data_IF_268966837985
#
_entry.id   IF_268966837985
#
_cell.length_a   1.000
_cell.length_b   1.000
_cell.length_c   1.000
_cell.angle_alpha   90.00
_cell.angle_beta   90.00
_cell.angle_gamma   90.00
#
_symmetry.space_group_name_H-M   'P 1'
#
loop_
_entity.id
_entity.type
_entity.pdbx_description
1 polymer ?
#
# COMPACT_ATOMS: atom_id res chain seq x y z
N UNK A 1 21.26 22.80 -7.14
CA UNK A 1 20.12 21.95 -7.72
C UNK A 1 18.73 21.62 -7.21
N UNK A 2 17.97 21.68 -7.86
CA UNK A 2 16.78 21.35 -7.10
C UNK A 2 16.16 19.75 -7.66
N UNK A 3 15.42 19.36 -7.35
CA UNK A 3 14.89 17.86 -7.47
C UNK A 3 13.02 18.21 -7.54
N UNK A 4 13.14 17.39 -8.46
CA UNK A 4 11.23 16.87 -8.53
C UNK A 4 11.52 15.46 -8.46
N UNK A 5 10.86 14.80 -7.38
CA UNK A 5 10.54 13.47 -7.18
C UNK A 5 9.38 12.98 -7.89
N UNK A 6 9.40 12.04 -8.91
CA UNK A 6 8.51 11.48 -9.75
C UNK A 6 8.16 10.30 -9.08
N UNK A 7 8.90 9.74 -8.40
CA UNK A 7 8.17 8.38 -7.88
C UNK A 7 9.61 8.14 -6.33
N UNK A 8 9.28 7.00 -5.91
CA UNK A 8 10.23 6.68 -5.00
C UNK A 8 11.60 6.72 -5.05
N UNK A 9 11.69 6.11 -6.21
CA UNK A 9 13.15 6.02 -6.83
C UNK A 9 13.89 6.76 -7.98
N UNK A 10 12.50 7.29 -8.89
CA UNK A 10 12.77 8.42 -9.63
C UNK A 10 12.92 9.75 -9.54
N UNK A 11 13.48 10.01 -10.46
CA UNK A 11 13.82 11.56 -10.06
C UNK A 11 14.00 12.37 -11.09
N UNK A 12 13.70 14.09 -10.88
CA UNK A 12 14.56 14.81 -12.03
C UNK A 12 15.39 15.77 -11.73
N UNK A 13 16.29 16.56 -11.89
CA UNK A 13 17.41 17.24 -11.05
C UNK A 13 17.40 18.00 -11.80
N UNK A 14 17.46 19.57 -11.67
CA UNK A 14 17.94 21.08 -13.10
C UNK A 14 18.43 21.85 -11.76
N UNK A 15 19.26 22.83 -12.68
CA UNK A 15 19.59 24.09 -12.16
C UNK A 15 19.61 24.72 -13.09
N UNK A 16 20.09 26.23 -13.15
CA UNK A 16 20.13 27.41 -14.11
C UNK A 16 20.89 27.19 -15.03
N UNK A 17 21.50 25.98 -15.39
CA UNK A 17 22.43 25.51 -16.32
C UNK A 17 22.23 25.41 -17.32
N UNK A 18 20.34 25.14 -17.32
CA UNK A 18 19.89 23.93 -18.35
C UNK A 18 20.12 22.63 -18.49
N UNK A 19 20.97 22.21 -18.15
CA UNK A 19 20.68 20.63 -17.88
C UNK A 19 19.70 19.88 -16.91
N UNK A 20 18.98 18.82 -17.52
CA UNK A 20 18.59 17.92 -16.57
C UNK A 20 18.72 16.95 -16.40
N UNK A 21 18.95 16.48 -15.55
CA UNK A 21 19.56 14.75 -14.48
C UNK A 21 17.94 14.10 -14.91
N UNK A 22 17.73 13.28 -15.55
CA UNK A 22 17.10 11.91 -15.51
C UNK A 22 17.63 10.98 -14.39
N UNK A 23 17.53 10.96 -13.19
CA UNK A 23 17.41 9.61 -12.23
C UNK A 23 16.51 8.55 -12.43
N UNK A 24 16.54 7.44 -12.80
CA UNK A 24 15.85 6.29 -13.02
C UNK A 24 15.95 4.68 -12.18
N UNK A 25 15.34 4.54 -11.39
CA UNK A 25 15.54 3.22 -10.48
C UNK A 25 16.79 3.42 -9.67
N UNK A 26 16.65 4.25 -8.91
CA UNK A 26 17.77 4.25 -7.91
C UNK A 26 17.31 3.74 -6.64
N UNK A 27 18.24 2.75 -6.51
CA UNK A 27 18.73 2.04 -5.80
C UNK A 27 20.05 1.71 -4.70
N UNK A 28 19.79 2.01 -3.25
CA UNK A 28 20.85 1.94 -2.63
C UNK A 28 20.76 0.67 -1.76
N UNK A 29 22.36 -0.22 -1.56
CA UNK A 29 23.01 -1.19 -0.73
C UNK A 29 23.80 -0.94 -0.13
N UNK A 30 24.55 -1.46 0.55
CA UNK A 30 25.10 -1.50 1.68
C UNK A 30 26.55 -0.48 1.23
N UNK A 31 27.35 -0.67 0.20
CA UNK A 31 28.62 0.38 -0.24
C UNK A 31 27.70 1.06 -2.31
N UNK A 32 26.48 1.22 -2.05
CA UNK A 32 26.41 1.68 -3.46
C UNK A 32 24.86 1.95 -3.75
N UNK A 33 24.98 3.40 -4.75
CA UNK A 33 24.16 4.37 -4.90
C UNK A 33 23.49 4.17 -6.58
N UNK A 34 22.62 3.04 -6.83
CA UNK A 34 22.84 2.99 -8.11
C UNK A 34 21.56 3.45 -9.13
N UNK A 35 21.26 3.83 -10.14
CA UNK A 35 20.27 4.01 -10.97
C UNK A 35 20.76 4.16 -12.56
N UNK A 36 19.79 4.27 -13.52
CA UNK A 36 19.82 4.57 -14.44
C UNK A 36 20.18 6.61 -14.65
N UNK A 37 21.03 6.89 -15.08
CA UNK A 37 21.12 8.22 -15.18
C UNK A 37 21.05 8.49 -16.74
N UNK A 38 20.67 9.84 -17.20
CA UNK A 38 20.03 10.61 -18.22
C UNK A 38 20.31 12.28 -18.07
N UNK A 39 21.22 12.60 -18.64
CA UNK A 39 21.60 14.10 -18.68
C UNK A 39 20.99 14.71 -19.96
N UNK A 40 20.32 15.37 -20.30
CA UNK A 40 19.91 16.50 -21.70
C UNK A 40 20.29 18.03 -21.50
N UNK A 41 20.72 18.54 -22.44
CA UNK A 41 20.29 20.24 -22.44
C UNK A 41 19.24 20.70 -23.66
N UNK A 42 18.38 21.43 -23.35
CA UNK A 42 17.49 21.24 -24.37
C UNK A 42 16.68 19.76 -24.75
N UNK A 43 16.62 19.64 -25.92
CA UNK A 43 15.60 18.52 -26.70
C UNK A 43 17.51 17.07 -26.39
N UNK A 44 18.20 17.79 -26.51
CA UNK A 44 19.83 17.16 -26.78
C UNK A 44 19.80 15.97 -25.54
N UNK A 45 19.87 14.88 -25.93
CA UNK A 45 20.66 13.89 -24.63
C UNK A 45 22.14 13.95 -25.00
N UNK A 46 22.29 14.05 -24.13
CA UNK A 46 24.48 14.11 -23.34
C UNK A 46 24.98 13.28 -22.90
N UNK A 47 24.29 12.59 -21.99
CA UNK A 47 24.94 11.65 -21.38
C UNK A 47 23.76 10.78 -21.00
N UNK A 48 23.87 9.55 -20.95
CA UNK A 48 23.22 8.17 -20.81
C UNK A 48 23.72 6.78 -20.42
N UNK A 49 23.63 5.97 -19.17
CA UNK A 49 24.12 5.27 -18.70
C UNK A 49 23.80 4.91 -17.14
N UNK A 50 24.07 3.44 -16.98
CA UNK A 50 24.11 3.41 -16.06
C UNK A 50 25.13 3.89 -14.30
N UNK A 51 24.62 4.32 -13.55
CA UNK A 51 25.51 4.89 -12.95
C UNK A 51 25.24 4.83 -11.77
N UNK A 52 27.00 4.80 -10.51
CA UNK A 52 26.68 4.28 -9.68
C UNK A 52 27.47 5.89 -8.28
N UNK A 53 26.53 6.29 -8.19
CA UNK A 53 27.04 7.96 -7.05
C UNK A 53 28.42 7.76 -6.13
N UNK A 54 28.19 6.32 -5.44
CA UNK A 54 29.25 5.78 -4.45
C UNK A 54 30.59 5.22 -5.05
N UNK A 55 30.32 5.19 -6.36
CA UNK A 55 31.84 5.49 -6.97
C UNK A 55 32.81 5.92 -7.61
N UNK A 56 34.26 5.88 -6.71
CA UNK A 56 34.80 7.09 -7.13
C UNK A 56 35.27 6.88 -8.45
N UNK A 57 35.34 5.12 -8.77
CA UNK A 57 35.97 5.57 -10.29
C UNK A 57 34.47 5.62 -11.79
N UNK A 58 33.38 5.72 -11.08
CA UNK A 58 32.18 6.52 -11.93
C UNK A 58 31.80 7.69 -12.10
N UNK A 59 33.03 8.50 -10.94
CA UNK A 59 32.34 10.17 -11.11
C UNK A 59 33.56 10.45 -11.89
N UNK A 60 35.00 9.76 -11.75
CA UNK A 60 35.67 9.99 -12.48
C UNK A 60 35.67 10.30 -14.00
N UNK A 61 34.67 8.92 -14.59
CA UNK A 61 34.74 8.87 -15.73
C UNK A 61 33.73 9.55 -16.59
N UNK A 62 32.61 9.75 -14.99
CA UNK A 62 31.90 10.74 -15.79
C UNK A 62 32.32 12.24 -15.88
N UNK A 63 32.95 12.61 -15.30
CA UNK A 63 33.46 14.25 -15.66
C UNK A 63 34.17 14.28 -16.36
N UNK A 64 35.64 13.34 -16.63
CA UNK A 64 35.83 13.18 -18.08
C UNK A 64 34.99 13.23 -19.45
N UNK A 65 34.11 12.05 -19.03
CA UNK A 65 33.14 11.89 -20.38
C UNK A 65 32.50 13.69 -20.61
N UNK A 66 32.01 14.08 -19.87
CA UNK A 66 31.27 15.49 -20.01
C UNK A 66 32.34 16.48 -20.01
N UNK A 67 33.13 16.52 -20.07
CA UNK A 67 34.48 17.97 -20.67
C UNK A 67 34.91 17.68 -21.87
N UNK A 68 34.52 16.34 -22.64
CA UNK A 68 35.39 16.39 -23.88
C UNK A 68 34.01 16.76 -25.01
N UNK A 69 32.59 17.79 -24.12
CA UNK A 69 31.68 18.24 -24.79
C UNK A 69 31.88 19.99 -24.65
N UNK A 70 33.06 20.10 -25.69
CA UNK A 70 33.64 21.55 -25.22
C UNK A 70 32.95 23.01 -25.54
N UNK A 71 31.79 22.21 -26.27
CA UNK A 71 30.54 23.39 -26.51
C UNK A 71 29.93 24.43 -25.09
N UNK A 72 29.83 23.04 -24.22
CA UNK A 72 29.43 23.47 -22.42
C UNK A 72 30.57 23.81 -21.83
N UNK A 73 30.56 25.42 -21.44
CA UNK A 73 31.48 25.70 -20.43
C UNK A 73 30.89 25.48 -18.75
N UNK A 74 31.22 24.47 -18.41
CA UNK A 74 30.64 23.98 -17.19
C UNK A 74 31.72 23.71 -16.59
N UNK A 75 31.86 23.62 -14.91
CA UNK A 75 32.61 22.62 -14.24
C UNK A 75 31.90 21.56 -14.20
N UNK A 76 31.74 20.72 -14.92
CA UNK A 76 31.44 19.32 -14.61
C UNK A 76 31.91 18.70 -13.48
N UNK A 77 33.15 18.72 -12.49
CA UNK A 77 33.31 18.22 -11.37
C UNK A 77 32.17 19.08 -10.52
N UNK A 78 32.35 20.32 -10.05
CA UNK A 78 31.18 20.82 -9.25
C UNK A 78 29.44 20.67 -9.35
N UNK A 79 29.46 20.39 -10.93
CA UNK A 79 27.70 19.75 -11.09
C UNK A 79 27.50 18.32 -10.96
N UNK A 80 28.52 17.40 -10.77
CA UNK A 80 28.47 16.15 -10.33
C UNK A 80 28.35 16.30 -8.89
N UNK A 81 29.33 16.92 -8.51
CA UNK A 81 28.93 16.82 -7.14
C UNK A 81 27.57 17.56 -6.43
N UNK A 82 26.99 18.47 -7.01
CA UNK A 82 25.74 19.01 -6.65
C UNK A 82 24.75 17.90 -7.22
N UNK A 83 25.00 17.41 -8.16
CA UNK A 83 24.19 16.39 -8.69
C UNK A 83 24.13 14.88 -7.59
N UNK A 84 24.92 14.89 -6.93
CA UNK A 84 25.22 13.52 -5.79
C UNK A 84 24.44 13.92 -4.57
N UNK A 85 25.07 14.92 -4.28
CA UNK A 85 24.20 15.09 -2.96
C UNK A 85 22.86 15.69 -2.83
N UNK A 86 22.36 16.40 -3.62
CA UNK A 86 20.57 16.57 -4.06
C UNK A 86 20.22 15.24 -4.15
N UNK A 87 20.91 14.24 -4.90
CA UNK A 87 19.94 13.01 -4.87
C UNK A 87 20.02 12.16 -3.79
N UNK A 88 21.23 12.39 -2.97
CA UNK A 88 21.54 11.49 -1.77
C UNK A 88 20.28 12.23 -0.90
N UNK A 89 20.64 13.88 -0.65
CA UNK A 89 19.73 14.14 0.61
C UNK A 89 18.16 13.75 -0.26
N UNK A 90 17.80 14.12 -1.45
CA UNK A 90 16.62 14.09 -2.24
C UNK A 90 15.96 11.76 -1.54
N UNK A 91 17.20 11.07 -1.98
CA UNK A 91 16.44 9.64 -1.44
C UNK A 91 16.77 9.01 0.00
N UNK A 92 17.70 9.70 0.64
CA UNK A 92 17.42 9.65 2.50
C UNK A 92 16.62 10.66 3.13
N UNK A 93 16.21 11.73 2.55
CA UNK A 93 15.15 12.48 3.09
C UNK A 93 13.50 11.80 2.94
N UNK A 94 13.59 10.84 2.46
CA UNK A 94 12.49 10.07 1.84
C UNK A 94 12.11 9.35 3.32
N UNK A 95 13.24 8.93 4.52
CA UNK A 95 13.13 8.83 5.91
C UNK A 95 12.40 9.83 6.79
N UNK A 96 10.93 9.73 7.05
CA UNK A 96 10.12 11.01 7.55
C UNK A 96 10.78 11.97 8.33
N UNK A 97 10.29 12.99 8.05
CA UNK A 97 10.61 14.20 8.83
C UNK A 97 10.58 13.93 10.22
N UNK A 98 11.64 14.51 10.99
CA UNK A 98 11.51 14.29 12.30
C UNK A 98 11.28 15.72 13.15
N UNK A 99 10.05 15.85 13.39
CA UNK A 99 9.30 16.72 14.07
C UNK A 99 8.93 16.70 15.75
N UNK A 100 9.14 17.70 16.27
CA UNK A 100 9.19 17.90 17.59
C UNK A 100 7.37 17.40 17.64
N UNK A 101 7.32 16.33 18.93
CA UNK A 101 5.76 16.01 19.16
C UNK A 101 4.40 17.06 19.45
N UNK A 102 5.08 18.23 19.75
CA UNK A 102 4.51 19.55 19.88
C UNK A 102 3.97 19.95 18.70
N UNK A 103 4.91 20.03 17.72
CA UNK A 103 4.04 20.70 16.83
C UNK A 103 3.61 19.81 15.50
N UNK A 104 3.22 18.43 16.16
CA UNK A 104 1.91 18.04 15.49
C UNK A 104 1.18 17.96 16.07
N UNK A 105 0.28 18.76 14.86
CA UNK A 105 -1.55 18.54 14.97
C UNK A 105 -2.17 17.39 15.34
N UNK A 106 -2.81 17.32 16.94
CA UNK A 106 -3.23 16.23 17.46
C UNK A 106 -4.84 16.14 16.28
N UNK A 107 -5.08 14.94 16.05
CA UNK A 107 -5.96 14.79 14.83
C UNK A 107 -6.76 13.09 15.25
N UNK A 108 -8.42 13.17 15.61
CA UNK A 108 -8.76 11.91 15.58
C UNK A 108 -8.74 10.99 14.15
N UNK A 109 -8.60 9.38 14.77
CA UNK A 109 -8.49 8.58 13.86
C UNK A 109 -9.47 8.88 12.98
N UNK A 110 -9.38 8.74 11.70
CA UNK A 110 -10.49 8.71 10.62
C UNK A 110 -10.81 7.70 9.84
N UNK A 111 -12.13 7.59 9.26
CA UNK A 111 -12.45 6.14 9.43
C UNK A 111 -13.39 6.16 7.85
N UNK A 112 -12.84 5.43 6.58
CA UNK A 112 -13.21 5.72 5.34
C UNK A 112 -14.93 4.50 5.82
N UNK A 113 -15.15 3.97 6.58
CA UNK A 113 -16.14 3.40 6.69
C UNK A 113 -16.05 2.84 8.57
N UNK A 114 -17.02 4.03 9.37
CA UNK A 114 -16.00 3.41 10.56
C UNK A 114 -17.72 2.27 10.85
N UNK A 115 -17.14 1.79 11.89
CA UNK A 115 -16.16 1.01 12.28
C UNK A 115 -14.57 0.52 11.70
N UNK A 116 -15.55 0.31 10.59
CA UNK A 116 -14.30 -1.35 9.86
C UNK A 116 -13.15 -0.42 8.92
N UNK A 117 -13.25 0.47 9.09
CA UNK A 117 -11.67 0.72 7.96
C UNK A 117 -11.35 2.23 8.52
N UNK A 118 -10.39 2.50 9.52
CA UNK A 118 -9.25 2.85 9.83
C UNK A 118 -8.59 3.83 8.99
N UNK A 119 -8.35 4.90 8.55
CA UNK A 119 -7.57 5.62 7.46
C UNK A 119 -6.18 5.12 7.65
N UNK A 120 -5.62 4.41 6.83
CA UNK A 120 -3.86 4.26 6.73
C UNK A 120 -3.11 3.41 8.01
N UNK A 121 -4.21 2.46 8.11
CA UNK A 121 -4.18 1.96 9.35
C UNK A 121 -4.43 0.48 9.28
N UNK A 122 -4.07 -0.76 10.07
CA UNK A 122 -4.02 -1.95 9.58
C UNK A 122 -5.42 -2.64 10.02
N UNK A 123 -6.29 -2.60 8.98
CA UNK A 123 -7.74 -3.06 9.12
C UNK A 123 -7.87 -4.86 8.66
N UNK A 124 -8.10 -5.48 9.69
CA UNK A 124 -7.93 -7.10 9.73
C UNK A 124 -9.39 -7.36 9.81
N UNK A 125 -10.13 -8.63 8.65
CA UNK A 125 -11.01 -9.20 8.77
C UNK A 125 -11.04 -10.65 9.17
N UNK A 126 -11.21 -11.20 10.09
CA UNK A 126 -11.15 -12.66 10.01
C UNK A 126 -12.59 -13.84 10.13
N UNK A 127 -12.27 -15.05 9.30
CA UNK A 127 -13.52 -15.60 10.21
C UNK A 127 -13.33 -17.30 9.90
N UNK A 128 -13.56 -18.15 9.96
CA UNK A 128 -13.96 -19.86 9.31
C UNK A 128 -13.99 -19.54 7.81
N UNK A 129 -13.43 -20.97 6.78
CA UNK A 129 -13.72 -20.88 5.74
C UNK A 129 -15.69 -20.71 5.52
N UNK A 130 -15.73 -20.18 4.33
CA UNK A 130 -17.61 -19.94 4.18
C UNK A 130 -18.24 -18.82 4.46
N UNK A 131 -17.36 -18.34 5.82
CA UNK A 131 -18.25 -17.37 6.21
C UNK A 131 -18.77 -16.19 5.57
N UNK A 132 -18.35 -16.13 4.44
CA UNK A 132 -18.57 -15.05 3.83
C UNK A 132 -17.67 -13.94 4.09
N UNK A 133 -16.23 -13.97 4.33
CA UNK A 133 -15.62 -12.68 4.44
C UNK A 133 -15.17 -12.00 2.87
N UNK A 134 -14.93 -12.60 1.87
CA UNK A 134 -15.00 -11.52 0.74
C UNK A 134 -16.06 -11.38 -0.03
N UNK A 135 -17.18 -11.45 0.39
CA UNK A 135 -18.51 -11.18 0.35
C UNK A 135 -18.56 -9.80 1.37
N UNK A 136 -18.31 -9.82 2.66
CA UNK A 136 -18.26 -8.85 3.28
C UNK A 136 -17.65 -7.78 3.23
N UNK A 137 -16.23 -7.85 2.87
CA UNK A 137 -14.97 -7.03 2.58
C UNK A 137 -15.38 -6.49 1.04
N UNK A 138 -16.28 -6.83 0.15
CA UNK A 138 -16.82 -6.38 -1.25
C UNK A 138 -17.87 -5.68 -0.37
N UNK A 139 -18.91 -5.57 0.52
CA UNK A 139 -20.33 -5.08 0.73
C UNK A 139 -19.78 -3.42 1.67
N UNK A 140 -18.77 -3.96 2.18
CA UNK A 140 -17.52 -2.87 2.73
C UNK A 140 -17.52 -1.78 1.96
N UNK A 141 -16.46 -2.13 0.49
CA UNK A 141 -16.37 -1.53 -0.67
C UNK A 141 -17.23 -0.73 -0.98
N UNK A 142 -18.73 -1.41 -1.58
CA UNK A 142 -19.58 -1.07 -2.22
C UNK A 142 -20.59 0.00 -1.37
N UNK A 143 -20.64 -0.26 -0.09
CA UNK A 143 -20.84 0.79 1.32
C UNK A 143 -20.34 2.27 1.21
N UNK A 144 -19.13 1.94 0.56
CA UNK A 144 -18.25 3.73 0.17
C UNK A 144 -18.17 3.93 -0.71
N UNK A 145 -18.99 3.70 -1.89
CA UNK A 145 -19.14 4.84 -3.11
C UNK A 145 -20.61 4.91 -3.01
N UNK A 146 -21.54 4.36 -2.53
CA UNK A 146 -23.00 4.52 -2.53
C UNK A 146 -23.63 5.04 -0.96
N UNK A 147 -22.99 5.10 -0.17
CA UNK A 147 -22.70 6.11 1.22
C UNK A 147 -24.47 5.83 1.74
N UNK A 148 -24.67 4.49 2.24
CA UNK A 148 -25.45 3.76 2.93
C UNK A 148 -26.34 3.12 2.14
N UNK A 149 -26.19 1.56 1.54
CA UNK A 149 -27.22 0.26 1.60
C UNK A 149 -26.63 -0.62 2.19
N UNK A 150 -25.97 -1.07 2.44
CA UNK A 150 -25.57 -2.31 3.15
C UNK A 150 -25.23 -1.94 4.63
N UNK A 151 -23.81 -1.25 4.93
CA UNK A 151 -23.67 -0.96 6.44
C UNK A 151 -23.59 0.03 6.32
N UNK A 152 -24.69 0.73 7.62
CA UNK A 152 -24.70 1.62 8.14
C UNK A 152 -23.95 2.07 9.19
N UNK A 153 -23.25 3.04 8.81
CA UNK A 153 -22.43 4.27 9.66
C UNK A 153 -22.01 5.25 8.70
N UNK A 154 -22.40 6.56 9.09
CA UNK A 154 -21.76 7.99 8.51
C UNK A 154 -19.95 7.66 8.56
N UNK A 155 -19.32 7.92 7.59
CA UNK A 155 -18.02 8.06 7.15
C UNK A 155 -17.47 9.53 7.63
N UNK A 156 -16.83 9.43 8.93
CA UNK A 156 -16.71 11.07 9.20
C UNK A 156 -15.86 11.86 7.95
N UNK A 157 -15.06 10.66 6.94
CA UNK A 157 -14.23 11.32 5.73
C UNK A 157 -15.25 11.12 4.48
N UNK A 158 -15.26 11.49 3.95
CA UNK A 158 -15.54 11.66 2.16
C UNK A 158 -14.60 10.41 1.71
N UNK A 159 -14.94 9.05 0.87
CA UNK A 159 -13.91 8.68 0.41
C UNK A 159 -13.53 9.09 -1.35
N UNK A 160 -12.35 9.67 -1.24
CA UNK A 160 -11.82 10.35 -2.43
C UNK A 160 -10.84 9.30 -3.63
N UNK A 161 -11.18 8.09 -3.21
CA UNK A 161 -10.41 7.17 -4.13
C UNK A 161 -10.91 6.33 -4.55
N UNK A 162 -9.76 5.36 -5.25
CA UNK A 162 -10.19 3.94 -5.71
C UNK A 162 -10.19 2.99 -5.01
N UNK A 163 -10.99 1.68 -4.99
CA UNK A 163 -10.32 0.55 -4.32
C UNK A 163 -9.66 -0.74 -5.37
N UNK A 164 -8.58 -1.21 -4.53
CA UNK A 164 -7.99 -2.79 -5.47
C UNK A 164 -8.16 -3.82 -4.75
N UNK A 165 -8.83 -4.48 -5.23
CA UNK A 165 -8.81 -5.85 -4.73
C UNK A 165 -7.77 -6.96 -5.49
N UNK A 166 -7.26 -7.26 -4.13
CA UNK A 166 -5.70 -7.80 -4.38
C UNK A 166 -6.02 -9.73 -4.25
N UNK A 167 -6.71 -10.34 -4.86
CA UNK A 167 -7.02 -11.58 -4.74
C UNK A 167 -5.53 -12.67 -5.16
N UNK A 168 -5.12 -13.00 -3.81
CA UNK A 168 -4.58 -14.51 -3.73
C UNK A 168 -5.46 -15.58 -3.70
N UNK A 169 -6.71 -15.32 -3.15
CA UNK A 169 -7.00 -16.83 -3.21
C UNK A 169 -7.65 -17.61 -4.11
N UNK A 170 -8.50 -16.53 -5.06
CA UNK A 170 -9.80 -17.39 -6.33
C UNK A 170 -9.03 -16.99 -7.78
N UNK A 171 -10.14 -16.43 -7.86
CA UNK A 171 -10.04 -16.38 -9.68
C UNK A 171 -10.95 -14.80 -9.85
N UNK A 172 -10.94 -13.72 -11.10
CA UNK A 172 -11.83 -13.66 -11.64
C UNK A 172 -13.25 -13.58 -11.89
N UNK A 173 -13.68 -14.75 -11.82
CA UNK A 173 -14.62 -15.07 -12.06
C UNK A 173 -15.73 -15.24 -10.56
N UNK A 174 -14.96 -16.15 -10.04
CA UNK A 174 -15.25 -16.34 -8.40
C UNK A 174 -15.42 -14.60 -7.68
N UNK A 175 -14.73 -13.68 -7.86
CA UNK A 175 -15.05 -12.28 -7.35
C UNK A 175 -16.27 -12.06 -8.02
N UNK A 176 -15.64 -11.43 -9.34
CA UNK A 176 -16.91 -11.22 -10.04
C UNK A 176 -18.52 -12.10 -10.06
N UNK A 177 -18.81 -12.94 -9.38
CA UNK A 177 -19.71 -13.49 -8.78
C UNK A 177 -19.94 -13.18 -7.51
N UNK A 178 -19.29 -12.85 -6.82
CA UNK A 178 -19.68 -12.51 -5.50
C UNK A 178 -19.67 -10.50 -5.75
N UNK A 179 -19.06 -9.98 -6.11
CA UNK A 179 -19.08 -8.29 -7.11
C UNK A 179 -20.84 -8.45 -7.60
N UNK A 180 -20.66 -9.48 -8.56
CA UNK A 180 -22.51 -8.86 -8.99
C UNK A 180 -23.63 -9.30 -7.85
N UNK A 181 -23.37 -10.40 -6.88
CA UNK A 181 -24.39 -10.35 -6.00
C UNK A 181 -24.16 -9.21 -5.03
N UNK A 182 -23.58 -8.86 -4.43
CA UNK A 182 -23.61 -7.72 -3.65
C UNK A 182 -23.59 -6.17 -4.19
N UNK A 183 -23.05 -5.66 -4.79
CA UNK A 183 -23.18 -4.46 -5.99
C UNK A 183 -24.70 -4.58 -6.69
N UNK A 184 -26.05 -4.04 -6.14
CA UNK A 184 -27.04 -3.63 -6.55
C UNK A 184 -26.66 -2.62 -8.08
N UNK A 185 -26.16 -1.02 -7.45
CA UNK A 185 -25.75 -0.28 -8.41
C UNK A 185 -24.67 -0.44 -8.93
N UNK A 186 -24.25 0.15 -9.85
CA UNK A 186 -22.89 -0.14 -10.46
C UNK A 186 -22.07 1.22 -10.63
N UNK A 187 -21.04 0.27 -9.48
CA UNK A 187 -20.20 1.60 -9.12
C UNK A 187 -19.49 1.98 -10.50
N UNK A 188 -19.23 3.04 -10.53
CA UNK A 188 -18.46 3.98 -11.54
C UNK A 188 -17.06 2.92 -12.54
N UNK A 189 -17.08 2.59 -13.99
CA UNK A 189 -15.83 2.21 -14.00
C UNK A 189 -14.71 3.19 -13.79
N UNK A 190 -13.52 2.23 -13.51
CA UNK A 190 -12.11 2.95 -13.00
C UNK A 190 -12.08 3.20 -11.38
N UNK A 191 -13.14 2.74 -10.78
CA UNK A 191 -13.25 3.02 -9.16
C UNK A 191 -12.85 1.92 -8.65
N UNK A 192 -13.21 0.67 -8.67
CA UNK A 192 -13.13 -0.73 -8.37
C UNK A 192 -12.35 -1.59 -9.31
N UNK A 193 -11.05 -1.91 -9.10
CA UNK A 193 -9.88 -2.50 -9.56
C UNK A 193 -9.85 -3.56 -8.75
N UNK A 194 -9.59 -5.02 -9.82
CA UNK A 194 -9.49 -6.09 -9.67
C UNK A 194 -8.03 -6.52 -9.88
N UNK A 195 -7.45 -7.28 -8.82
CA UNK A 195 -5.57 -7.96 -9.79
C UNK A 195 -5.74 -8.97 -8.92
N UNK A 196 -5.83 -10.27 -9.81
CA UNK A 196 -5.09 -11.78 -9.36
C UNK A 196 -3.57 -11.16 -8.77
N UNK A 197 -3.10 -11.76 -7.59
CA UNK A 197 -1.77 -12.13 -7.27
C UNK A 197 -1.17 -13.34 -6.82
N UNK A 198 -0.28 -13.54 -6.97
CA UNK A 198 0.35 -15.23 -7.34
C UNK A 198 1.99 -14.75 -6.31
N UNK A 199 2.54 -13.43 -6.68
CA UNK A 199 3.68 -12.77 -5.43
C UNK A 199 3.29 -12.24 -4.21
N UNK A 200 4.35 -13.05 -3.23
CA UNK A 200 4.37 -11.91 -1.91
C UNK A 200 4.65 -10.83 -1.97
N UNK A 201 3.75 -10.29 -1.38
CA UNK A 201 4.03 -8.78 -1.23
C UNK A 201 5.32 -8.13 -1.23
N UNK A 202 6.22 -9.17 -0.72
CA UNK A 202 7.73 -8.23 -0.60
C UNK A 202 8.23 -8.34 -1.70
N UNK A 203 8.17 -9.31 -2.45
CA UNK A 203 8.45 -9.20 -4.27
C UNK A 203 7.88 -8.91 -5.18
N UNK A 204 6.34 -8.36 -4.78
CA UNK A 204 5.46 -7.02 -5.68
C UNK A 204 6.24 -5.91 -5.96
N UNK A 205 7.49 -5.68 -6.68
CA UNK A 205 7.70 -4.26 -7.24
C UNK A 205 6.75 -3.31 -7.83
N UNK A 206 5.62 -3.57 -8.82
CA UNK A 206 5.13 -3.21 -9.45
C UNK A 206 3.92 -2.22 -8.62
N UNK A 207 3.67 -2.99 -7.64
CA UNK A 207 2.07 -2.95 -6.92
C UNK A 207 1.88 -1.33 -6.31
N UNK A 208 3.20 -1.00 -5.61
CA UNK A 208 3.31 0.73 -4.93
C UNK A 208 3.16 1.62 -6.27
N UNK A 209 3.70 1.41 -7.14
CA UNK A 209 3.53 2.47 -8.81
C UNK A 209 2.02 2.11 -9.41
N UNK A 210 1.50 1.02 -9.38
CA UNK A 210 -0.19 0.60 -9.70
C UNK A 210 -0.88 1.66 -8.79
N UNK A 211 -0.76 1.26 -7.41
CA UNK A 211 -1.54 1.98 -6.45
C UNK A 211 -1.59 3.76 -6.60
N UNK A 212 -0.38 4.05 -6.86
CA UNK A 212 -0.25 5.49 -7.13
C UNK A 212 -1.09 5.77 -8.42
N UNK A 213 -0.37 5.30 -9.75
CA UNK A 213 -1.39 5.29 -10.94
C UNK A 213 -2.57 5.46 -10.72
N UNK A 214 -3.18 4.80 -10.13
CA UNK A 214 -4.49 4.58 -9.92
C UNK A 214 -5.38 5.01 -8.96
N UNK A 215 -4.56 5.88 -8.03
CA UNK A 215 -5.35 6.40 -6.92
C UNK A 215 -6.07 5.69 -6.24
N UNK A 216 -5.26 4.46 -5.55
CA UNK A 216 -6.24 3.72 -5.32
C UNK A 216 -6.17 4.19 -3.85
N UNK A 217 -7.05 4.39 -2.98
CA UNK A 217 -6.79 4.58 -1.28
C UNK A 217 -7.33 3.60 -0.20
N UNK A 218 -7.63 2.21 -0.76
CA UNK A 218 -8.27 1.14 0.11
C UNK A 218 -7.31 0.38 -1.06
N UNK A 219 -6.77 -0.75 -0.26
CA UNK A 219 -6.12 -1.82 -0.61
C UNK A 219 -6.96 -2.98 0.20
N UNK A 220 -7.40 -4.12 -0.66
CA UNK A 220 -8.33 -5.31 0.25
C UNK A 220 -7.11 -6.42 -0.20
N UNK A 221 -6.55 -7.09 0.46
CA UNK A 221 -5.77 -8.21 0.57
C UNK A 221 -6.54 -9.49 0.72
N UNK A 222 -6.75 -10.80 -0.03
CA UNK A 222 -7.80 -12.08 0.01
C UNK A 222 -6.80 -13.07 -1.02
N UNK A 223 -6.13 -13.71 0.20
CA UNK A 223 -5.87 -13.12 1.77
C UNK A 223 -4.14 -13.08 2.06
N UNK A 224 -4.24 -12.29 3.63
CA UNK A 224 -2.75 -12.62 4.07
C UNK A 224 -1.87 -14.03 3.98
N UNK A 225 -2.52 -14.69 4.03
CA UNK A 225 -1.89 -16.17 3.92
C UNK A 225 -0.69 -16.38 3.06
N UNK A 226 -1.12 -16.04 1.06
CA UNK A 226 -0.36 -16.28 0.44
C UNK A 226 0.30 -14.86 0.01
N UNK A 227 0.01 -13.94 1.00
CA UNK A 227 0.55 -12.42 0.56
C UNK A 227 1.75 -12.34 1.57
N UNK A 228 1.95 -12.85 2.41
CA UNK A 228 3.17 -12.92 2.93
C UNK A 228 4.34 -13.91 2.75
N UNK A 229 3.66 -14.86 2.03
CA UNK A 229 4.92 -15.47 0.90
C UNK A 229 5.22 -16.70 2.43
N UNK A 230 5.23 -16.98 3.35
CA UNK A 230 5.82 -18.12 3.81
C UNK A 230 4.72 -18.68 4.79
N UNK A 231 4.82 -19.47 5.94
CA UNK A 231 4.36 -19.76 7.09
C UNK A 231 3.64 -19.06 7.93
N UNK A 232 2.51 -18.35 7.79
CA UNK A 232 2.23 -17.26 8.77
C UNK A 232 2.23 -17.84 10.15
N UNK A 233 2.79 -18.73 10.66
CA UNK A 233 3.20 -18.95 12.24
C UNK A 233 4.56 -18.17 12.56
N UNK A 234 5.27 -17.75 11.47
CA UNK A 234 6.84 -17.37 11.44
C UNK A 234 6.42 -16.09 12.09
N UNK A 235 7.05 -15.51 13.14
CA UNK A 235 6.76 -14.45 13.41
C UNK A 235 8.04 -13.33 12.19
N UNK A 236 8.93 -13.71 11.85
CA UNK A 236 9.78 -13.05 10.87
C UNK A 236 8.88 -12.44 9.54
N UNK A 237 8.03 -13.83 8.96
CA UNK A 237 6.93 -13.51 7.97
C UNK A 237 5.96 -12.73 8.07
N UNK A 238 5.35 -12.23 9.62
CA UNK A 238 4.89 -11.07 9.59
C UNK A 238 5.45 -9.98 9.56
N UNK A 239 6.55 -10.18 10.62
CA UNK A 239 7.06 -8.40 10.07
C UNK A 239 7.54 -8.26 8.95
N UNK A 240 8.22 -9.02 7.90
CA UNK A 240 8.36 -8.49 6.79
C UNK A 240 6.90 -8.28 5.57
N UNK A 241 5.89 -9.28 5.96
CA UNK A 241 4.83 -8.60 5.43
C UNK A 241 4.60 -6.92 5.69
N UNK A 242 4.57 -6.99 6.97
CA UNK A 242 3.82 -5.62 7.63
C UNK A 242 4.88 -4.08 7.34
N UNK A 243 6.20 -4.72 7.21
CA UNK A 243 7.10 -3.87 6.71
C UNK A 243 6.83 -3.09 4.90
N UNK A 244 6.53 -4.36 4.14
CA UNK A 244 6.52 -4.44 3.18
C UNK A 244 5.15 -3.73 2.83
N UNK A 245 3.93 -4.15 3.28
CA UNK A 245 3.04 -3.02 3.36
C UNK A 245 2.75 -1.73 4.01
N UNK A 246 3.64 -1.61 4.68
CA UNK A 246 3.63 0.45 5.74
C UNK A 246 4.36 0.78 4.16
N UNK A 247 5.09 0.49 3.19
CA UNK A 247 5.97 1.44 2.22
C UNK A 247 4.90 1.34 1.47
N UNK A 248 3.86 1.07 1.09
CA UNK A 248 2.83 1.22 0.29
C UNK A 248 1.83 2.59 0.28
N UNK A 249 1.53 2.93 1.75
CA UNK A 249 1.61 3.74 1.88
C UNK A 249 0.04 4.24 1.46
N UNK A 250 -0.58 2.89 1.86
CA UNK A 250 -2.25 2.92 1.79
C UNK A 250 -3.08 2.60 2.69
N UNK A 251 -4.73 2.52 2.41
CA UNK A 251 -5.38 1.70 3.67
C UNK A 251 -5.71 0.45 3.71
N UNK A 252 -5.23 -0.53 4.38
CA UNK A 252 -5.08 -1.92 3.43
C UNK A 252 -6.46 -2.66 4.68
N UNK A 253 -7.42 -3.28 3.85
CA UNK A 253 -8.38 -4.77 4.50
C UNK A 253 -7.74 -5.84 4.18
N UNK A 254 -7.27 -6.51 5.38
CA UNK A 254 -6.35 -7.97 5.07
C UNK A 254 -7.77 -8.83 5.68
N UNK A 255 -7.65 -9.71 5.06
CA UNK A 255 -8.27 -10.98 5.03
C UNK A 255 -7.94 -12.22 5.23
N UNK A 256 -7.85 -12.72 6.88
CA UNK A 256 -7.52 -13.79 6.89
C UNK A 256 -8.27 -14.91 7.81
N UNK A 257 -7.87 -16.30 7.72
CA UNK A 257 -8.76 -17.55 8.34
C UNK A 257 -8.77 -17.23 9.84
N UNK A 258 -9.80 -17.65 10.66
CA UNK A 258 -9.56 -18.28 11.93
C UNK A 258 -9.16 -19.62 12.24
N UNK A 259 -8.21 -19.74 13.53
CA UNK A 259 -7.67 -20.71 13.45
C UNK A 259 -8.41 -21.45 14.26
N UNK A 260 -8.57 -23.50 14.09
CA UNK A 260 -9.72 -23.96 14.67
C UNK A 260 -9.30 -24.48 15.66
N UNK A 261 -8.25 -24.54 16.20
CA UNK A 261 -7.44 -24.76 17.62
C UNK A 261 -7.39 -23.74 18.29
N UNK A 262 -7.95 -22.53 18.19
CA UNK A 262 -7.68 -21.69 19.28
C UNK A 262 -7.77 -21.59 20.29
N UNK A 263 -7.13 -21.67 21.32
CA UNK A 263 -7.51 -21.38 22.85
C UNK A 263 -7.94 -19.94 23.06
N UNK A 264 -9.19 -19.69 23.27
CA UNK A 264 -10.25 -17.97 23.34
C UNK A 264 -9.36 -17.23 24.67
N UNK A 265 -9.10 -18.23 25.45
CA UNK A 265 -8.34 -17.49 26.76
C UNK A 265 -7.12 -16.82 26.09
N UNK A 266 -6.47 -17.14 25.19
CA UNK A 266 -5.22 -16.12 24.49
C UNK A 266 -5.56 -15.33 23.49
N UNK A 267 -5.20 -14.14 24.21
CA UNK A 267 -5.06 -12.63 22.90
C UNK A 267 -4.78 -13.06 21.68
N UNK A 268 -5.59 -12.81 21.00
CA UNK A 268 -5.17 -13.17 19.10
C UNK A 268 -5.03 -14.72 18.38
N UNK A 269 -5.38 -15.86 19.73
CA UNK A 269 -4.95 -17.21 19.14
C UNK A 269 -5.97 -17.60 18.56
N UNK A 270 -7.13 -17.13 18.21
CA UNK A 270 -8.11 -16.55 17.08
C UNK A 270 -7.68 -16.76 15.61
N UNK A 271 -7.20 -15.90 15.76
CA UNK A 271 -6.34 -15.12 13.94
C UNK A 271 -5.42 -15.94 13.89
N UNK A 272 -5.18 -16.79 12.34
CA UNK A 272 -4.43 -17.18 12.06
C UNK A 272 -3.54 -17.20 11.27
N UNK A 273 -2.42 -17.11 11.93
CA UNK A 273 -0.68 -16.93 12.08
C UNK A 273 -0.14 -16.68 13.28
N UNK A 274 1.15 -16.20 13.67
CA UNK A 274 1.45 -15.88 14.39
C UNK A 274 0.95 -14.17 15.38
N UNK A 275 1.41 -14.74 16.60
CA UNK A 275 0.57 -13.28 17.58
C UNK A 275 0.95 -11.55 16.83
N UNK A 276 2.07 -11.77 15.87
CA UNK A 276 2.83 -10.39 15.22
C UNK A 276 1.13 -10.22 14.29
N UNK A 277 1.16 -10.87 13.85
CA UNK A 277 -0.24 -10.54 12.67
C UNK A 277 -1.50 -9.77 13.15
N UNK A 278 -2.18 -10.16 14.85
CA UNK A 278 -2.50 -10.00 15.59
C UNK A 278 -2.06 -8.35 16.42
N UNK A 279 -1.04 -8.44 16.91
CA UNK A 279 -0.38 -7.00 17.22
C UNK A 279 0.04 -5.73 16.36
N UNK A 280 0.05 -6.17 14.75
CA UNK A 280 0.72 -5.18 14.06
C UNK A 280 -1.01 -4.43 13.13
N UNK A 281 -1.93 -5.47 13.68
CA UNK A 281 -3.22 -5.16 13.01
C UNK A 281 -3.78 -4.15 14.22
N UNK A 282 -4.25 -3.23 13.82
CA UNK A 282 -4.77 -1.86 14.81
C UNK A 282 -6.20 -1.70 14.88
N UNK A 283 -7.30 -2.38 13.87
CA UNK A 283 -8.56 -2.63 13.97
C UNK A 283 -8.69 -4.08 13.71
N UNK A 284 -9.72 -4.80 14.39
CA UNK A 284 -9.52 -6.04 13.83
C UNK A 284 -11.25 -6.87 14.03
N UNK A 285 -11.50 -7.33 13.36
CA UNK A 285 -12.70 -7.97 13.16
C UNK A 285 -13.40 -9.39 12.56
N UNK A 286 -13.88 -10.17 13.81
CA UNK A 286 -14.28 -11.20 13.83
C UNK A 286 -15.59 -11.86 12.90
N UNK A 287 -15.56 -12.51 11.64
CA UNK A 287 -17.31 -13.00 11.02
C UNK A 287 -17.35 -14.15 11.82
N UNK A 288 -18.65 -14.46 12.22
CA UNK A 288 -19.50 -15.47 12.36
C UNK A 288 -20.53 -15.59 11.79
N UNK A 289 -21.10 -17.03 11.13
CA UNK A 289 -22.27 -16.86 10.39
C UNK A 289 -23.31 -17.60 11.14
N UNK A 290 -24.21 -17.31 11.68
CA UNK A 290 -25.64 -17.82 12.46
C UNK A 290 -27.01 -17.66 11.69
N UNK A 291 -26.64 -19.09 10.59
CA UNK A 291 -27.84 -18.95 9.97
C UNK A 291 -28.08 -17.91 8.63
N UNK A 292 -28.79 -17.08 8.20
CA UNK A 292 -29.02 -16.41 7.85
C UNK A 292 -28.52 -14.60 8.45
N UNK A 293 -28.03 -14.66 9.57
CA UNK A 293 -27.39 -13.93 9.80
C UNK A 293 -25.86 -13.99 9.90
N UNK A 294 -25.16 -12.41 9.68
CA UNK A 294 -23.59 -12.56 9.76
C UNK A 294 -23.63 -11.52 11.28
N UNK A 295 -23.12 -12.22 11.98
CA UNK A 295 -22.33 -11.92 13.10
C UNK A 295 -21.31 -11.05 12.97
N UNK A 296 -21.06 -10.03 13.60
CA UNK A 296 -19.73 -9.28 12.98
C UNK A 296 -19.16 -8.51 14.69
N UNK A 297 -18.04 -9.18 15.03
CA UNK A 297 -17.66 -8.70 16.51
C UNK A 297 -16.30 -8.17 16.13
N UNK A 298 -16.20 -6.50 16.90
CA UNK A 298 -15.05 -6.00 17.27
C UNK A 298 -14.02 -6.24 18.04
N UNK A 299 -13.13 -7.30 17.85
CA UNK A 299 -11.91 -7.86 18.65
C UNK A 299 -10.97 -6.91 19.14
N UNK A 300 -10.63 -5.94 18.23
CA UNK A 300 -9.51 -4.91 18.81
C UNK A 300 -9.54 -3.72 17.83
N UNK A 301 -9.35 -2.66 18.57
CA UNK A 301 -9.59 -1.19 18.15
C UNK A 301 -8.55 -0.30 19.08
N UNK A 302 -7.46 0.09 18.34
CA UNK A 302 -6.02 1.08 19.23
C UNK A 302 -6.59 2.32 19.66
N UNK A 303 -7.66 3.04 18.70
CA UNK A 303 -7.89 4.62 18.69
C UNK A 303 -8.93 4.80 19.61
N UNK A 304 -9.95 4.15 19.58
CA UNK A 304 -11.21 4.64 20.12
C UNK A 304 -11.79 3.00 20.80
N UNK A 305 -12.78 3.03 22.05
CA UNK A 305 -13.37 1.51 22.49
C UNK A 305 -13.82 1.04 21.29
N UNK A 306 -14.30 -0.37 21.88
CA UNK A 306 -14.46 -1.36 21.19
C UNK A 306 -16.39 -0.78 20.68
N UNK A 307 -17.02 -1.59 19.23
CA UNK A 307 -17.99 -1.19 19.07
C UNK A 307 -18.72 -2.33 20.15
N UNK A 308 -20.23 -2.52 20.07
CA UNK A 308 -20.92 -3.32 20.63
C UNK A 308 -20.50 -4.36 19.18
N UNK A 309 -21.78 -5.68 19.15
CA UNK A 309 -21.36 -6.32 18.53
C UNK A 309 -22.52 -5.70 17.21
N UNK A 310 -22.17 -6.20 16.19
CA UNK A 310 -23.51 -5.51 14.50
C UNK A 310 -23.47 -6.98 14.14
N UNK A 311 -24.72 -6.73 13.81
CA UNK A 311 -25.38 -7.93 12.94
C UNK A 311 -26.12 -7.60 11.68
N UNK A 312 -25.52 -8.27 10.87
CA UNK A 312 -26.06 -8.00 9.60
C UNK A 312 -27.24 -9.11 8.96
N UNK A 313 -28.18 -8.95 8.74
CA UNK A 313 -29.20 -9.84 7.97
C UNK A 313 -28.61 -10.28 6.92
N UNK A 314 -28.82 -11.43 6.25
CA UNK A 314 -27.85 -11.78 4.63
C UNK A 314 -29.42 -11.79 4.18
N UNK A 315 -30.35 -10.59 3.77
CA UNK A 315 -31.26 -11.38 2.83
C UNK A 315 -30.90 -11.84 1.44
N UNK A 316 -31.20 -13.00 0.59
CA UNK A 316 -31.38 -13.11 -0.38
C UNK A 316 -32.21 -13.13 -0.96
N UNK A 317 -32.43 -12.16 -2.07
CA UNK A 317 -33.66 -11.57 -3.35
C UNK A 317 -32.91 -12.08 -4.65
N UNK A 318 -33.34 -13.18 -5.32
CA UNK A 318 -33.40 -13.25 -6.49
C UNK A 318 -31.63 -13.58 -6.72
N UNK A 319 -31.24 -13.94 -5.89
CA UNK A 319 -29.67 -14.29 -5.85
C UNK A 319 -28.85 -13.43 -5.63
N UNK A 320 -29.21 -12.34 -5.61
CA UNK A 320 -28.58 -11.31 -4.54
C UNK A 320 -28.60 -10.70 -3.10
N UNK A 321 -27.41 -10.29 -2.67
CA UNK A 321 -27.73 -10.03 -1.07
C UNK A 321 -27.64 -8.52 -0.64
N UNK A 322 -28.53 -8.53 0.08
CA UNK A 322 -29.36 -7.02 0.70
C UNK A 322 -29.08 -7.16 2.32
#
# INVERSE_FOLDING_TARGET
>A
MKYLKLSDNDFVLSDDSGFVAEVKNLFSDKDQLRCFLRITFGSATVFSATHNFFSVRGEQEFVKYMQEHKEYRMDWKRYYFDLKETLIDAYFDAEGEVMDIKDIEASDVKYYLYPYIAVGQNNVLYAHGGTGKSTFAIALAYSLFHKTEIVVDYPNVEFKGNILYLDYETDKAGIKSIYNRVCEKEIPKGRFFYKREDVPLKNNRGLKKLLLSKNIKLLIIDSIGLAAGGNLKDEEEAINFFVSLRKLGVTPLLITHKNKSADESQKGASMFGSVYFYNYARNIFELESEGDTLRVVHKKCNFNRLENEIRFYLVRENGKIR
#
